data_IF_325554256051
#
_entry.id   IF_325554256051
#
_cell.length_a   1.000
_cell.length_b   1.000
_cell.length_c   1.000
_cell.angle_alpha   90.00
_cell.angle_beta   90.00
_cell.angle_gamma   90.00
#
_symmetry.space_group_name_H-M   'P 1'
#
loop_
_entity.id
_entity.type
_entity.pdbx_description
1 polymer ?
#
# COMPACT_ATOMS: atom_id res chain seq x y z
N UNK A 1 9.96 5.39 -2.37
CA UNK A 1 9.67 4.84 -1.02
C UNK A 1 9.35 6.10 0.03
N UNK A 2 10.48 6.88 0.29
CA UNK A 2 10.27 8.11 1.44
C UNK A 2 9.45 8.84 1.96
N UNK A 3 8.22 8.86 0.96
CA UNK A 3 6.93 9.32 1.06
C UNK A 3 5.92 8.49 1.76
N UNK A 4 5.75 7.32 1.25
CA UNK A 4 5.40 6.22 1.34
C UNK A 4 5.36 5.60 3.07
N UNK A 5 6.51 6.04 3.39
CA UNK A 5 7.42 5.33 4.54
C UNK A 5 6.88 6.40 6.06
N UNK A 6 7.20 7.86 5.30
CA UNK A 6 6.32 8.75 6.33
C UNK A 6 4.87 8.47 6.62
N UNK A 7 4.16 8.08 5.56
CA UNK A 7 2.56 8.00 5.74
C UNK A 7 1.98 7.10 6.39
N UNK A 8 3.08 5.71 5.92
CA UNK A 8 3.32 4.59 7.20
C UNK A 8 3.40 4.85 8.64
N UNK A 9 4.14 5.62 8.50
CA UNK A 9 4.51 6.13 10.18
C UNK A 9 3.47 7.36 10.63
N UNK A 10 2.55 7.95 9.92
CA UNK A 10 1.85 9.15 10.56
C UNK A 10 0.62 7.69 10.47
N UNK A 11 -0.05 7.35 10.23
CA UNK A 11 -0.77 6.25 10.37
C UNK A 11 -0.57 5.36 11.49
N UNK A 12 0.36 4.73 12.12
CA UNK A 12 0.93 4.28 13.07
C UNK A 12 0.66 4.78 13.84
N UNK A 13 1.32 6.40 13.91
CA UNK A 13 1.36 7.13 15.05
C UNK A 13 -0.54 7.51 15.58
N UNK A 14 -1.27 7.72 14.61
CA UNK A 14 -2.52 8.10 14.32
C UNK A 14 -2.95 6.57 15.39
N UNK A 15 -2.44 5.42 15.09
CA UNK A 15 -3.16 3.79 15.76
C UNK A 15 -2.53 3.47 17.70
N UNK A 16 -1.41 4.39 17.35
CA UNK A 16 -1.12 4.50 19.15
C UNK A 16 -1.73 5.58 19.91
N UNK A 17 -2.04 6.83 19.03
CA UNK A 17 -3.13 7.69 20.17
C UNK A 17 -3.75 7.56 20.31
N UNK A 18 -4.90 6.38 19.19
CA UNK A 18 -5.93 5.59 19.67
C UNK A 18 -6.12 4.53 20.45
N UNK A 19 -5.40 4.87 21.18
CA UNK A 19 -4.51 3.04 22.06
C UNK A 19 -5.05 1.84 21.16
N UNK A 20 -4.72 1.90 19.92
CA UNK A 20 -4.66 0.48 19.12
C UNK A 20 -3.57 -0.09 18.80
N UNK A 21 -1.86 0.83 18.60
CA UNK A 21 -0.81 0.30 19.33
C UNK A 21 -0.51 0.52 20.76
N UNK A 22 0.48 -0.71 21.26
CA UNK A 22 0.64 -0.27 22.53
C UNK A 22 2.07 0.22 22.85
N UNK A 23 2.56 0.71 21.73
CA UNK A 23 4.04 1.13 22.28
C UNK A 23 4.49 2.04 20.78
N UNK A 24 4.63 3.89 20.81
CA UNK A 24 5.25 4.06 19.97
C UNK A 24 6.30 3.87 19.12
N UNK A 25 7.88 3.06 19.89
CA UNK A 25 8.66 2.41 19.50
C UNK A 25 8.54 1.70 18.23
N UNK A 26 7.05 1.01 17.97
CA UNK A 26 6.87 0.55 17.00
C UNK A 26 6.69 0.80 15.90
N UNK A 27 6.33 1.91 15.53
CA UNK A 27 6.66 2.73 14.35
C UNK A 27 7.94 3.06 13.94
N UNK A 28 8.73 2.79 14.92
CA UNK A 28 10.35 3.86 14.51
C UNK A 28 10.42 3.73 12.46
N UNK A 29 11.22 4.89 12.39
CA UNK A 29 11.44 5.02 10.60
C UNK A 29 12.55 4.02 9.87
N UNK A 30 13.52 3.40 11.07
CA UNK A 30 14.24 2.19 10.66
C UNK A 30 13.77 1.07 10.76
N UNK A 31 13.18 0.62 10.99
CA UNK A 31 12.30 -0.71 11.54
C UNK A 31 11.34 -0.69 10.31
N UNK A 32 10.85 0.42 9.69
CA UNK A 32 9.51 0.60 8.99
C UNK A 32 10.56 0.18 7.48
N UNK A 33 10.92 0.96 7.21
CA UNK A 33 12.40 0.90 6.21
C UNK A 33 12.78 -0.52 6.17
N UNK A 34 13.34 -1.43 7.31
CA UNK A 34 13.33 -2.59 6.68
C UNK A 34 12.94 -3.41 7.01
N UNK A 35 11.45 -3.29 7.79
CA UNK A 35 10.47 -4.11 6.98
C UNK A 35 9.97 -4.11 5.75
N UNK A 36 10.41 -3.14 4.86
CA UNK A 36 9.64 -2.84 3.60
C UNK A 36 10.46 -3.38 2.63
N UNK A 37 11.63 -3.32 2.70
CA UNK A 37 12.68 -3.82 1.95
C UNK A 37 12.51 -5.55 2.07
N UNK A 38 12.22 -6.26 3.27
CA UNK A 38 11.98 -7.63 3.46
C UNK A 38 10.68 -7.96 2.91
N UNK A 39 9.55 -7.18 2.94
CA UNK A 39 8.32 -7.69 2.41
C UNK A 39 8.49 -7.04 0.48
N UNK A 40 9.81 -6.60 0.30
CA UNK A 40 9.78 -6.53 -1.72
C UNK A 40 11.02 -7.77 -1.73
N UNK A 41 11.66 -8.14 -0.91
CA UNK A 41 12.31 -9.47 -1.13
C UNK A 41 11.23 -10.72 -1.20
N UNK A 42 10.37 -10.50 -0.24
CA UNK A 42 9.21 -11.59 -0.15
C UNK A 42 8.36 -11.38 -1.31
N UNK A 43 8.30 -10.37 -2.14
CA UNK A 43 7.46 -10.39 -3.16
C UNK A 43 6.15 -9.98 -2.85
N UNK A 44 5.81 -9.80 -1.53
CA UNK A 44 4.85 -9.17 -1.73
C UNK A 44 4.61 -7.56 -1.77
N UNK A 45 5.12 -6.73 -1.63
CA UNK A 45 5.25 -5.27 -2.63
C UNK A 45 5.97 -5.05 -3.34
N UNK A 46 5.48 -4.73 -4.28
CA UNK A 46 6.44 -4.12 -5.69
C UNK A 46 6.52 -2.72 -5.89
N UNK A 47 8.15 -1.97 -5.74
CA UNK A 47 8.26 -0.62 -5.93
C UNK A 47 8.85 -0.70 -7.67
N UNK A 48 7.99 0.13 -8.40
CA UNK A 48 7.85 0.21 -9.35
C UNK A 48 8.73 1.60 -9.44
N UNK A 49 9.87 2.18 -10.04
CA UNK A 49 10.64 3.28 -10.48
C UNK A 49 10.82 3.84 -11.95
N UNK A 50 9.86 5.18 -11.56
CA UNK A 50 9.91 5.72 -12.74
C UNK A 50 10.73 6.40 -13.18
N UNK A 51 11.53 6.98 -14.21
CA UNK A 51 12.54 7.99 -14.43
C UNK A 51 12.13 9.11 -15.21
N UNK A 52 11.16 9.04 -15.98
CA UNK A 52 10.46 10.05 -16.61
C UNK A 52 8.57 10.23 -15.95
N UNK A 53 8.31 11.56 -16.17
CA UNK A 53 9.12 12.93 -16.45
C UNK A 53 9.70 13.49 -15.40
N UNK A 54 9.39 13.36 -14.53
CA UNK A 54 10.50 13.23 -13.02
C UNK A 54 10.58 12.12 -12.64
N UNK A 55 11.66 11.87 -11.42
CA UNK A 55 12.16 10.56 -11.31
C UNK A 55 10.98 10.46 -9.83
N UNK A 56 10.32 9.16 -10.00
CA UNK A 56 9.53 9.05 -8.66
C UNK A 56 9.24 7.61 -8.96
N UNK A 57 8.32 6.76 -7.87
CA UNK A 57 8.24 5.68 -7.28
C UNK A 57 6.80 5.21 -6.79
N UNK A 58 6.85 4.15 -7.78
CA UNK A 58 5.12 3.57 -7.37
C UNK A 58 5.51 2.45 -6.37
N UNK A 59 4.55 2.58 -5.19
CA UNK A 59 4.40 1.26 -4.64
C UNK A 59 2.91 0.26 -4.60
N UNK A 60 3.39 -0.62 -4.44
CA UNK A 60 1.83 -1.64 -4.89
C UNK A 60 2.36 -2.96 -4.58
N UNK A 61 0.86 -3.46 -4.07
CA UNK A 61 1.00 -4.91 -3.75
C UNK A 61 1.35 -5.65 -4.69
N UNK A 62 1.07 -6.72 -4.56
CA UNK A 62 1.47 -8.24 -5.71
C UNK A 62 0.10 -8.41 -5.68
N UNK A 63 -0.29 -8.97 -6.90
CA UNK A 63 -1.82 -9.31 -6.91
C UNK A 63 -2.53 -10.35 -5.99
N UNK A 64 -1.69 -11.09 -5.81
CA UNK A 64 -1.95 -12.67 -4.37
C UNK A 64 -2.17 -12.12 -3.47
N UNK A 65 -1.70 -10.34 -3.09
CA UNK A 65 -1.47 -10.17 -1.36
C UNK A 65 -2.67 -8.67 -1.80
N UNK A 66 -3.39 -8.32 -2.61
CA UNK A 66 -4.51 -6.91 -2.76
C UNK A 66 -5.86 -7.99 -1.70
N UNK A 67 -5.72 -7.27 -0.95
CA UNK A 67 -7.29 -7.29 0.17
C UNK A 67 -8.52 -7.21 -0.71
N UNK A 68 -8.80 -8.05 -0.66
CA UNK A 68 -10.49 -8.46 -1.09
C UNK A 68 -11.97 -7.39 -0.46
N UNK A 69 -12.48 -7.11 -0.95
CA UNK A 69 -13.58 -6.16 -0.96
C UNK A 69 -14.88 -6.67 -0.69
N UNK A 70 -15.70 -6.87 0.12
CA UNK A 70 -17.20 -7.09 0.25
C UNK A 70 -18.03 -5.65 0.07
N UNK A 71 -19.07 -5.75 -1.02
CA UNK A 71 -19.75 -4.50 -1.09
C UNK A 71 -19.01 -3.30 -1.50
N UNK A 72 -18.09 -3.28 -1.62
CA UNK A 72 -16.86 -2.02 -1.42
C UNK A 72 -16.30 -1.87 -0.15
N UNK A 73 -16.31 -2.88 0.52
CA UNK A 73 -15.82 -2.38 2.02
C UNK A 73 -14.09 -3.18 2.15
N UNK A 74 -13.27 -3.30 2.48
CA UNK A 74 -12.04 -4.26 2.45
C UNK A 74 -12.63 -4.79 3.96
N UNK A 75 -12.23 -6.24 3.74
CA UNK A 75 -12.54 -7.38 4.24
C UNK A 75 -11.35 -7.80 4.91
N UNK A 76 -11.50 -8.09 6.27
CA UNK A 76 -10.04 -8.72 6.66
C UNK A 76 -9.61 -10.48 6.27
N UNK A 77 -9.90 -10.61 5.14
CA UNK A 77 -9.38 -12.18 4.61
C UNK A 77 -8.57 -11.65 3.78
N UNK A 78 -7.75 -13.26 3.02
CA UNK A 78 -7.05 -13.63 1.55
C UNK A 78 -5.39 -13.29 2.74
N UNK A 79 -5.01 -13.69 1.60
CA UNK A 79 -2.93 -13.47 1.93
C UNK A 79 -2.73 -12.84 2.62
N UNK A 80 -2.79 -11.67 2.22
CA UNK A 80 -2.21 -10.11 3.26
C UNK A 80 -2.74 -10.60 4.96
N UNK A 81 -4.14 -10.77 5.20
CA UNK A 81 -4.29 -11.23 6.22
C UNK A 81 -3.83 -12.02 7.09
N UNK A 82 -3.99 -12.94 6.44
CA UNK A 82 -3.16 -14.29 6.61
C UNK A 82 -1.80 -14.42 7.63
N UNK A 83 -0.95 -13.32 6.26
CA UNK A 83 0.36 -12.76 7.20
C UNK A 83 0.35 -11.87 8.29
N UNK A 84 -0.65 -11.13 8.07
CA UNK A 84 -0.57 -9.79 9.48
C UNK A 84 -0.86 -10.96 10.97
N UNK A 85 -2.19 -11.74 10.54
CA UNK A 85 -2.24 -12.44 11.92
C UNK A 85 -1.36 -13.55 12.28
N UNK A 86 -0.76 -14.07 11.47
CA UNK A 86 1.11 -14.75 11.76
C UNK A 86 1.95 -14.06 12.18
N UNK A 87 1.77 -13.00 11.97
CA UNK A 87 2.92 -11.59 12.80
C UNK A 87 2.74 -11.60 14.00
N UNK A 88 1.05 -11.33 14.31
CA UNK A 88 0.36 -11.39 15.20
C UNK A 88 0.51 -12.51 16.38
N UNK A 89 0.28 -13.40 16.39
CA UNK A 89 0.24 -14.89 16.51
C UNK A 89 1.99 -15.18 17.42
N UNK A 90 2.84 -14.64 16.96
CA UNK A 90 4.94 -14.84 16.95
C UNK A 90 4.58 -13.92 18.31
N UNK A 91 3.90 -12.47 17.98
CA UNK A 91 4.40 -11.16 18.68
C UNK A 91 3.63 -11.35 20.13
N UNK A 92 2.40 -12.04 20.31
CA UNK A 92 1.38 -11.86 21.14
C UNK A 92 1.41 -12.88 22.20
N UNK A 93 3.30 -12.58 22.90
CA UNK A 93 3.78 -12.96 24.42
C UNK A 93 2.93 -12.39 25.03
N UNK A 94 1.89 -12.47 25.98
CA UNK A 94 1.32 -12.08 27.32
C UNK A 94 -0.27 -11.63 26.96
N UNK A 95 -0.29 -11.34 28.26
CA UNK A 95 -1.74 -10.79 28.54
C UNK A 95 -2.77 -9.66 28.15
N UNK A 96 -2.15 -8.87 27.50
CA UNK A 96 -2.61 -7.73 26.58
C UNK A 96 -3.31 -8.50 25.28
N UNK A 97 -4.43 -8.83 25.67
CA UNK A 97 -5.31 -9.38 24.25
C UNK A 97 -6.47 -7.81 24.16
N UNK A 98 -6.02 -6.71 23.45
CA UNK A 98 -6.73 -5.83 23.04
C UNK A 98 -7.59 -6.90 21.75
N UNK A 99 -9.03 -6.87 21.75
CA UNK A 99 -9.87 -7.40 21.32
C UNK A 99 -9.29 -7.12 20.07
N UNK A 100 -9.08 -8.08 19.13
CA UNK A 100 -8.43 -8.19 17.78
C UNK A 100 -9.50 -7.37 16.42
N UNK A 101 -10.82 -8.28 16.89
CA UNK A 101 -11.73 -7.56 15.99
C UNK A 101 -12.02 -6.17 15.67
N UNK A 102 -11.81 -5.34 16.76
CA UNK A 102 -12.26 -4.20 16.95
C UNK A 102 -11.27 -3.55 16.34
N UNK A 103 -10.39 -3.07 17.09
CA UNK A 103 -8.18 -2.92 16.67
C UNK A 103 -8.89 -3.01 14.70
N UNK A 104 -9.23 -4.57 14.63
CA UNK A 104 -8.73 -4.45 12.54
C UNK A 104 -9.80 -3.91 12.08
N UNK A 105 -11.25 -3.39 12.33
CA UNK A 105 -12.01 -3.03 12.03
C UNK A 105 -11.64 -1.48 11.98
N UNK A 106 -11.25 -0.82 13.06
CA UNK A 106 -10.56 0.61 12.99
C UNK A 106 -9.53 0.90 12.43
N UNK A 107 -8.48 -0.01 11.80
CA UNK A 107 -7.65 -0.54 11.55
C UNK A 107 -7.36 0.20 9.88
N UNK A 108 -8.51 -0.71 9.88
CA UNK A 108 -8.84 -1.11 7.77
C UNK A 108 -10.17 0.27 7.72
N UNK A 109 -10.95 0.42 8.49
CA UNK A 109 -11.47 2.15 8.03
C UNK A 109 -10.43 3.16 7.82
N UNK A 110 -9.74 3.21 8.54
CA UNK A 110 -8.42 4.04 8.57
C UNK A 110 -7.52 4.01 7.25
N UNK A 111 -7.37 3.13 6.70
CA UNK A 111 -6.76 2.50 5.54
C UNK A 111 -7.74 2.85 4.38
N UNK A 112 -8.97 2.74 4.35
CA UNK A 112 -9.95 3.42 3.03
C UNK A 112 -9.75 4.79 3.23
N UNK A 113 -10.07 5.08 4.25
CA UNK A 113 -9.78 7.07 4.24
C UNK A 113 -8.60 7.23 3.55
N UNK A 114 -7.52 6.67 4.08
CA UNK A 114 -5.63 7.23 3.29
C UNK A 114 -5.74 6.69 2.07
N UNK A 115 -6.70 5.46 1.58
CA UNK A 115 -6.77 5.15 0.42
C UNK A 115 -7.65 5.92 -0.91
N UNK A 116 -8.60 6.64 -0.12
CA UNK A 116 -9.28 7.58 -0.36
C UNK A 116 -8.57 9.26 -1.17
N UNK A 117 -7.83 9.58 -0.05
CA UNK A 117 -6.90 10.83 -0.27
C UNK A 117 -5.71 10.24 -0.88
N UNK A 118 -5.35 8.76 -1.26
CA UNK A 118 -4.19 8.48 -2.33
C UNK A 118 -4.56 8.03 -3.74
N UNK A 119 -5.80 7.61 -3.69
CA UNK A 119 -6.43 7.62 -4.80
C UNK A 119 -6.63 9.43 -6.08
N UNK A 120 -6.01 10.45 -5.51
CA UNK A 120 -5.84 11.34 -6.31
C UNK A 120 -4.76 11.00 -7.06
N UNK A 121 -4.53 11.29 -8.24
CA UNK A 121 -3.02 10.53 -8.79
C UNK A 121 -2.39 12.24 -8.86
N UNK A 122 -1.22 11.98 -8.48
CA UNK A 122 0.18 13.20 -8.60
C UNK A 122 0.01 13.48 -9.98
N UNK A 123 0.62 15.03 -9.82
CA UNK A 123 1.12 15.59 -11.27
C UNK A 123 1.84 14.86 -12.42
N UNK A 124 2.90 13.67 -12.02
CA UNK A 124 3.47 13.34 -12.31
C UNK A 124 2.61 11.64 -12.83
N UNK A 125 1.83 11.55 -11.79
CA UNK A 125 0.87 10.01 -12.52
C UNK A 125 0.12 10.52 -13.54
N UNK A 126 -0.66 11.58 -13.52
CA UNK A 126 -1.55 12.68 -14.62
C UNK A 126 -0.34 12.77 -15.78
N UNK A 127 0.63 13.22 -16.14
CA UNK A 127 1.28 13.15 -16.87
C UNK A 127 2.05 12.10 -17.70
N UNK A 128 2.21 10.97 -16.55
CA UNK A 128 2.78 9.88 -17.23
C UNK A 128 1.39 8.83 -18.10
N UNK A 129 0.36 8.89 -17.43
CA UNK A 129 -0.95 8.45 -18.27
C UNK A 129 -1.48 9.14 -19.20
N UNK A 130 -1.12 10.25 -19.47
CA UNK A 130 -1.70 11.43 -20.43
C UNK A 130 -0.61 10.58 -21.76
N UNK A 131 0.95 10.92 -21.29
CA UNK A 131 1.91 10.26 -22.21
C UNK A 131 1.80 8.81 -22.63
N UNK A 132 0.94 7.32 -21.65
CA UNK A 132 0.81 6.26 -22.57
C UNK A 132 -0.75 6.44 -23.09
N UNK A 133 -1.38 7.23 -23.32
CA UNK A 133 -2.57 7.61 -23.89
C UNK A 133 -2.43 8.00 -25.55
N UNK A 134 -1.09 8.92 -25.01
CA UNK A 134 -0.47 9.14 -26.22
C UNK A 134 -0.02 8.48 -27.60
N UNK A 135 1.33 7.65 -26.77
CA UNK A 135 1.84 6.16 -27.20
C UNK A 135 0.72 5.06 -27.98
N UNK A 136 -0.17 4.91 -27.21
CA UNK A 136 -1.49 4.18 -27.29
C UNK A 136 -2.30 4.94 -28.61
N UNK A 137 -2.56 5.95 -29.02
CA UNK A 137 -2.70 6.55 -30.03
C UNK A 137 -1.88 6.70 -31.28
N UNK A 138 -0.59 6.49 -31.47
CA UNK A 138 0.42 7.01 -31.65
C UNK A 138 0.84 5.60 -33.00
N UNK A 139 0.73 3.84 -32.02
CA UNK A 139 0.69 2.67 -32.28
C UNK A 139 -0.10 2.31 -33.41
N UNK A 140 -1.63 3.08 -33.18
CA UNK A 140 -2.84 2.59 -33.85
C UNK A 140 -3.17 3.35 -35.44
N UNK A 141 -2.14 4.67 -35.24
CA UNK A 141 -2.15 5.41 -36.50
C UNK A 141 -1.46 4.81 -37.48
N UNK A 142 -0.06 4.19 -37.15
CA UNK A 142 0.70 3.50 -37.97
C UNK A 142 0.61 2.14 -38.12
N UNK A 143 0.02 1.47 -37.40
CA UNK A 143 -1.07 0.13 -38.34
C UNK A 143 -1.53 0.02 -39.09
N UNK A 144 -2.76 1.69 -39.45
CA UNK A 144 -3.60 1.68 -40.55
C UNK A 144 -2.97 1.76 -41.93
N UNK A 145 -2.00 2.49 -41.79
CA UNK A 145 -1.05 3.20 -43.04
C UNK A 145 -0.05 2.29 -43.48
N UNK A 146 0.04 0.81 -42.71
CA UNK A 146 0.86 0.03 -43.39
C UNK A 146 0.26 -1.35 -44.49
N UNK A 147 -1.52 -0.96 -44.20
CA UNK A 147 -2.07 -2.05 -44.77
C UNK A 147 -2.92 -1.28 -46.28
N UNK A 148 -1.86 -0.80 -47.38
CA UNK A 148 -1.97 -0.43 -48.74
C UNK A 148 -0.98 -1.43 -49.72
#
# INVERSE_FOLDING_TARGET
MKVFANRAQALGKTLYYQGDLSYLEAVNKETLNTAFTRYQEQGIMLLTRHNTPKPWSEISLTEQFVPQREDGILVPKGPLWELVEHIGRFRMEGKNRRDSATVSTRVLRLAEILAEENAVPSANQKTFLKKLSQDSKQVSTTTTAAKL
#
